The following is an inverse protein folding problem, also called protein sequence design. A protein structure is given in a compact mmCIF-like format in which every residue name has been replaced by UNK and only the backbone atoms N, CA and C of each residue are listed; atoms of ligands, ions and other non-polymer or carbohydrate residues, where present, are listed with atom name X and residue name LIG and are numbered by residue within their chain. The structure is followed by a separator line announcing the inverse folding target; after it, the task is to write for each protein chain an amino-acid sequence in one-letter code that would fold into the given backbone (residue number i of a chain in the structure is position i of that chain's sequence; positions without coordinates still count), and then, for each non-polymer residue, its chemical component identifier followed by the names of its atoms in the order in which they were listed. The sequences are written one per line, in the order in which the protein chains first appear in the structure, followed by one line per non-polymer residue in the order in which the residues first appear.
data_IF_195839505000
#
_entry.id   IF_195839505000
#
_cell.length_a   1.000
_cell.length_b   1.000
_cell.length_c   1.000
_cell.angle_alpha   90.00
_cell.angle_beta   90.00
_cell.angle_gamma   90.00
#
_symmetry.space_group_name_H-M   'P 1'
#
loop_
_entity.id
_entity.type
_entity.pdbx_description
1 polymer ?
#
# COMPACT_ATOMS: atom_id res chain seq x y z
N UNK A 1 -5.55 32.84 0.15
CA UNK A 1 -5.26 31.97 -0.78
C UNK A 1 -4.61 31.29 0.50
N UNK A 2 -5.38 30.17 0.33
CA UNK A 2 -4.81 29.24 1.66
C UNK A 2 -3.77 28.36 0.99
N UNK A 3 -2.76 27.65 1.65
CA UNK A 3 -2.13 26.35 0.69
C UNK A 3 -2.96 25.13 0.97
N UNK A 4 -2.81 24.42 -0.51
CA UNK A 4 -3.99 23.18 -0.08
C UNK A 4 -3.51 22.21 0.22
N UNK A 5 -3.81 21.84 1.31
CA UNK A 5 -3.27 20.46 2.19
C UNK A 5 -3.51 19.53 1.09
N UNK A 6 -2.58 19.23 1.06
CA UNK A 6 -2.40 17.49 0.43
C UNK A 6 -2.47 16.63 0.90
N UNK A 7 -3.70 16.20 0.18
CA UNK A 7 -4.58 14.56 0.95
C UNK A 7 -3.53 13.68 0.50
N UNK A 8 -3.04 12.79 1.19
CA UNK A 8 -2.32 11.91 0.62
C UNK A 8 -3.16 10.52 0.80
N UNK A 9 -2.65 9.73 -0.32
CA UNK A 9 -3.25 8.50 -0.75
C UNK A 9 -2.85 7.35 0.02
N UNK A 10 -3.84 6.34 1.04
CA UNK A 10 -3.69 5.79 2.44
C UNK A 10 -3.26 4.21 1.99
N UNK A 11 -3.04 3.97 0.62
CA UNK A 11 -2.90 2.46 0.36
C UNK A 11 -1.34 2.05 0.18
N UNK A 12 -0.50 3.59 0.16
CA UNK A 12 0.94 3.15 0.25
C UNK A 12 1.48 5.10 -0.05
N UNK A 13 2.12 5.26 1.15
CA UNK A 13 3.17 6.19 0.62
C UNK A 13 4.98 6.01 0.64
N UNK A 14 5.88 6.53 -0.06
CA UNK A 14 6.88 6.33 -0.51
C UNK A 14 7.32 7.36 -0.22
N UNK A 15 8.68 7.81 0.67
CA UNK A 15 9.03 8.78 0.74
C UNK A 15 10.83 8.46 0.09
N UNK A 16 10.84 8.71 -1.43
CA UNK A 16 12.05 8.37 -1.75
C UNK A 16 13.41 9.59 -1.85
N UNK A 17 14.31 9.68 -1.11
CA UNK A 17 15.30 10.67 -1.52
C UNK A 17 16.12 9.95 -2.40
N UNK A 18 16.19 10.83 -3.47
CA UNK A 18 17.04 11.09 -4.39
C UNK A 18 17.96 10.06 -4.87
N UNK A 19 17.97 9.48 -6.08
CA UNK A 19 18.98 9.21 -7.31
C UNK A 19 19.96 8.30 -6.78
N UNK A 20 20.27 7.00 -6.94
CA UNK A 20 21.85 6.86 -6.68
C UNK A 20 22.24 4.90 -7.03
N UNK A 21 22.77 4.06 -7.45
CA UNK A 21 23.42 3.38 -7.16
C UNK A 21 22.89 2.43 -5.74
N UNK A 22 22.49 1.08 -6.24
CA UNK A 22 22.58 0.34 -5.13
C UNK A 22 23.72 0.04 -4.47
N UNK A 23 23.92 0.60 -3.48
CA UNK A 23 25.05 1.01 -2.35
C UNK A 23 24.23 -0.19 -1.94
N UNK A 24 24.97 -1.00 -1.10
CA UNK A 24 25.18 -2.30 0.24
C UNK A 24 24.31 -1.41 1.59
N UNK A 25 24.47 -0.19 1.53
CA UNK A 25 23.80 0.62 3.16
C UNK A 25 22.75 1.68 2.55
N UNK A 26 21.63 1.11 1.50
CA UNK A 26 20.88 1.67 1.04
C UNK A 26 19.81 1.89 2.37
N UNK A 27 18.90 2.66 2.96
CA UNK A 27 17.84 2.69 4.21
C UNK A 27 17.09 2.36 3.37
N UNK A 28 16.15 1.10 3.43
CA UNK A 28 14.85 0.82 3.12
C UNK A 28 13.67 2.19 2.41
N UNK A 29 13.13 2.59 2.21
CA UNK A 29 12.20 3.93 1.58
C UNK A 29 11.63 2.77 2.73
N UNK A 30 10.59 3.76 3.21
CA UNK A 30 9.06 3.44 4.17
C UNK A 30 8.14 3.51 2.65
N UNK A 31 7.28 2.33 3.66
CA UNK A 31 6.12 1.68 3.10
C UNK A 31 5.10 1.52 3.86
N UNK A 32 4.01 2.72 3.40
CA UNK A 32 2.96 3.13 4.70
C UNK A 32 1.76 2.56 3.47
N UNK A 33 0.71 2.17 4.98
CA UNK A 33 -0.78 1.67 4.37
C UNK A 33 -1.30 2.24 4.72
N UNK A 34 -2.40 3.24 4.10
CA UNK A 34 -3.60 3.74 4.87
C UNK A 34 -2.76 5.28 5.91
N UNK A 35 -3.84 5.92 6.12
CA UNK A 35 -3.67 6.88 7.17
C UNK A 35 -3.48 5.99 8.74
N UNK A 36 -2.41 7.04 9.59
CA UNK A 36 -2.62 5.98 11.10
C UNK A 36 -3.76 5.38 11.80
N UNK A 37 -4.22 5.00 12.15
CA UNK A 37 -5.60 4.28 13.09
C UNK A 37 -5.30 2.78 12.33
N UNK A 38 -6.65 2.18 12.66
CA UNK A 38 -7.26 0.99 12.66
C UNK A 38 -6.69 0.09 11.40
N UNK A 39 -7.01 0.74 10.51
CA UNK A 39 -6.63 0.55 8.76
C UNK A 39 -5.22 0.14 8.66
N UNK A 40 -4.38 1.21 9.04
CA UNK A 40 -2.78 0.81 9.12
C UNK A 40 -2.29 -1.00 9.64
N UNK A 41 -2.93 -0.63 11.34
CA UNK A 41 -2.59 -1.69 11.73
C UNK A 41 -2.74 -2.89 11.61
N UNK A 42 -4.11 -2.80 11.07
CA UNK A 42 -4.83 -4.56 10.89
C UNK A 42 -3.97 -4.75 9.39
N UNK A 43 -3.65 -3.66 8.48
CA UNK A 43 -2.92 -4.18 7.17
C UNK A 43 -1.60 -4.39 6.97
N UNK A 44 -0.79 -4.20 8.30
CA UNK A 44 0.20 -4.27 9.06
C UNK A 44 0.60 -5.40 9.31
N UNK A 45 -0.38 -5.81 10.20
CA UNK A 45 -0.66 -6.90 10.82
C UNK A 45 -0.96 -8.21 9.78
N UNK A 46 -1.35 -7.78 8.79
CA UNK A 46 -1.61 -9.18 7.57
C UNK A 46 -0.17 -9.45 6.98
N UNK A 47 0.53 -8.02 6.75
CA UNK A 47 2.42 -8.27 6.04
C UNK A 47 2.69 -9.28 7.04
N UNK A 48 2.79 -8.74 8.64
CA UNK A 48 3.56 -9.47 9.07
C UNK A 48 3.33 -11.06 8.97
N UNK A 49 1.99 -11.26 9.25
CA UNK A 49 1.38 -12.56 9.22
C UNK A 49 1.48 -13.28 7.80
N UNK A 50 2.23 -12.69 7.05
CA UNK A 50 2.31 -13.22 5.33
C UNK A 50 1.32 -13.30 4.74
N UNK A 51 0.17 -12.83 5.23
CA UNK A 51 -1.09 -12.85 4.14
C UNK A 51 -1.51 -11.96 3.04
N UNK A 52 -1.10 -11.02 3.58
CA UNK A 52 -0.51 -9.62 2.45
C UNK A 52 0.48 -9.48 1.88
N UNK A 53 0.49 -10.13 0.35
CA UNK A 53 1.36 -9.75 -0.44
C UNK A 53 1.09 -8.86 -1.70
N UNK A 54 0.09 -7.77 -1.58
CA UNK A 54 0.21 -6.91 -2.39
C UNK A 54 -0.10 -5.77 -2.00
N UNK A 55 -0.07 -4.67 -3.15
CA UNK A 55 -0.64 -3.49 -2.63
C UNK A 55 -1.35 -3.00 -4.24
N UNK A 56 -2.40 -2.15 -4.46
CA UNK A 56 -2.64 -1.08 -5.45
C UNK A 56 -2.35 0.39 -4.76
N UNK A 57 -1.65 1.06 -5.60
CA UNK A 57 -1.98 2.72 -5.77
C UNK A 57 -2.34 3.08 -7.24
N UNK A 58 -2.68 4.28 -7.03
CA UNK A 58 -3.45 4.79 -8.22
C UNK A 58 -2.13 5.89 -9.18
N UNK A 59 -1.85 5.59 -10.37
CA UNK A 59 -0.72 6.27 -11.02
C UNK A 59 -0.74 7.54 -10.92
N UNK A 60 -1.86 8.24 -10.93
CA UNK A 60 -1.82 9.77 -10.47
C UNK A 60 -1.50 10.60 -9.58
N UNK A 61 -1.28 9.58 -8.49
CA UNK A 61 -0.47 9.99 -7.22
C UNK A 61 1.06 9.29 -7.10
N UNK A 62 1.58 8.73 -8.09
CA UNK A 62 3.44 8.41 -7.95
C UNK A 62 3.34 9.76 -9.05
N UNK A 63 2.38 10.58 -10.19
CA UNK A 63 2.57 11.07 -10.90
C UNK A 63 2.89 12.43 -9.96
N UNK A 64 1.83 12.82 -8.91
CA UNK A 64 1.27 13.84 -8.18
C UNK A 64 2.60 14.62 -7.30
N UNK A 65 3.22 13.05 -6.86
CA UNK A 65 3.99 13.07 -5.54
C UNK A 65 5.11 13.41 -6.33
N UNK A 66 5.81 13.35 -7.39
CA UNK A 66 6.94 12.71 -8.22
C UNK A 66 7.85 11.15 -7.38
N UNK A 67 6.61 10.78 -7.70
CA UNK A 67 7.35 9.29 -6.75
C UNK A 67 7.77 8.54 -7.94
N UNK A 68 8.51 7.77 -7.83
CA UNK A 68 9.03 6.51 -8.83
C UNK A 68 8.43 5.26 -8.41
N UNK A 69 8.00 4.15 -9.67
CA UNK A 69 7.01 3.48 -9.48
C UNK A 69 7.93 2.48 -9.10
N UNK A 70 7.79 1.65 -8.22
CA UNK A 70 8.91 0.40 -7.31
C UNK A 70 9.33 -0.23 -8.37
N UNK A 71 10.44 -1.15 -8.53
CA UNK A 71 11.37 -1.91 -9.28
C UNK A 71 11.03 -3.36 -8.47
N UNK A 72 11.52 -4.44 -9.66
CA UNK A 72 11.25 -5.74 -8.76
C UNK A 72 12.86 -5.53 -8.21
N UNK A 73 12.70 -6.25 -6.47
CA UNK A 73 14.20 -6.40 -6.13
C UNK A 73 13.82 -4.66 -5.05
N UNK A 74 13.27 -3.92 -5.17
CA UNK A 74 13.27 -2.78 -4.21
C UNK A 74 13.71 -3.76 -2.67
N UNK A 75 13.77 -2.93 -2.25
CA UNK A 75 13.46 -3.34 -0.14
C UNK A 75 12.47 -2.24 0.36
N UNK A 76 11.55 -2.47 1.01
CA UNK A 76 10.80 -1.13 1.19
C UNK A 76 10.36 -1.72 2.62
N UNK A 77 10.27 -0.84 3.76
CA UNK A 77 10.02 -1.15 5.09
C UNK A 77 8.73 -0.58 5.42
N UNK A 78 7.80 -1.41 6.05
CA UNK A 78 7.01 -1.39 6.58
C UNK A 78 6.78 -0.57 7.89
N UNK A 79 6.06 0.28 7.91
CA UNK A 79 5.92 1.03 9.46
C UNK A 79 4.58 0.94 9.86
N UNK A 80 4.82 1.43 11.27
CA UNK A 80 3.39 1.24 11.96
C UNK A 80 2.65 3.03 11.81
N UNK A 81 2.33 3.41 12.49
CA UNK A 81 1.45 4.73 13.37
C UNK A 81 2.18 5.80 13.54
N UNK A 82 3.58 5.36 14.55
CA UNK A 82 4.54 6.57 14.60
C UNK A 82 5.76 6.40 13.58
N UNK A 83 5.65 5.73 12.22
CA UNK A 83 6.65 5.93 11.32
C UNK A 83 7.92 4.31 11.77
N UNK A 84 7.12 3.64 12.77
CA UNK A 84 8.71 3.17 13.15
C UNK A 84 8.35 1.94 12.58
N UNK A 85 9.61 1.06 12.11
CA UNK A 85 9.92 0.02 11.07
C UNK A 85 9.23 -1.63 11.76
N UNK A 86 8.41 -2.00 10.84
CA UNK A 86 7.76 -2.91 11.65
C UNK A 86 8.31 -4.73 10.60
N UNK A 87 8.47 -4.59 9.78
CA UNK A 87 8.96 -5.31 8.34
C UNK A 87 9.45 -4.89 7.50
N UNK A 88 10.31 -5.67 6.92
CA UNK A 88 10.91 -5.63 5.35
C UNK A 88 9.92 -6.49 4.71
N UNK A 89 10.27 -5.87 3.39
CA UNK A 89 9.49 -6.58 1.85
C UNK A 89 10.22 -5.93 0.82
N UNK A 90 10.08 -7.46 -0.06
CA UNK A 90 11.49 -7.02 -1.17
C UNK A 90 10.07 -7.24 -2.56
N UNK A 91 10.29 -6.14 -3.29
CA UNK A 91 8.89 -5.95 -4.44
C UNK A 91 9.31 -7.22 -5.17
N UNK A 92 8.23 -8.06 -5.68
CA UNK A 92 8.79 -9.42 -6.26
C UNK A 92 7.82 -8.90 -7.97
N UNK A 93 7.22 -8.21 -8.26
CA UNK A 93 6.45 -7.60 -9.46
C UNK A 93 5.49 -6.81 -9.60
N UNK A 94 5.53 -5.70 -10.42
CA UNK A 94 5.15 -4.50 -10.84
C UNK A 94 4.05 -4.23 -12.04
N UNK A 95 3.21 -4.01 -12.04
CA UNK A 95 2.39 -4.08 -13.10
C UNK A 95 1.43 -2.79 -13.10
N UNK A 96 1.48 -1.95 -14.37
CA UNK A 96 0.93 -0.69 -14.30
C UNK A 96 -0.43 -1.12 -15.55
N UNK A 97 -1.67 -1.15 -14.97
CA UNK A 97 -2.60 -1.23 -15.64
C UNK A 97 -4.03 -0.69 -15.68
N UNK A 98 -5.05 -0.94 -16.17
CA UNK A 98 -6.51 -0.47 -16.08
C UNK A 98 -6.96 -0.63 -15.03
N UNK A 99 -7.93 0.08 -14.51
CA UNK A 99 -8.82 -0.57 -13.26
C UNK A 99 -9.36 -1.81 -13.55
N UNK A 100 -9.92 -1.72 -14.97
CA UNK A 100 -10.66 -2.65 -15.48
C UNK A 100 -10.45 -3.88 -15.41
N UNK A 101 -9.07 -4.01 -15.56
CA UNK A 101 -8.33 -5.36 -16.18
C UNK A 101 -7.22 -5.91 -14.71
N UNK A 102 -7.90 -5.53 -13.22
CA UNK A 102 -7.21 -5.56 -12.33
C UNK A 102 -7.65 -7.33 -12.25
N UNK A 103 -6.53 -8.61 -12.34
CA UNK A 103 -6.81 -9.99 -12.18
C UNK A 103 -7.41 -10.35 -11.12
N UNK A 104 -8.23 -11.25 -10.96
CA UNK A 104 -8.69 -11.66 -9.55
C UNK A 104 -6.93 -12.18 -8.28
N UNK A 105 -6.30 -12.88 -8.68
CA UNK A 105 -5.07 -13.38 -8.87
C UNK A 105 -3.63 -12.05 -7.92
N UNK A 106 -4.61 -10.67 -7.84
CA UNK A 106 -3.90 -9.71 -7.33
C UNK A 106 -4.94 -9.51 -5.84
N UNK A 107 -5.86 -9.64 -6.17
CA UNK A 107 -7.11 -9.61 -4.94
C UNK A 107 -6.64 -10.65 -4.00
N UNK A 108 -6.36 -11.77 -4.88
CA UNK A 108 -6.17 -13.29 -3.65
C UNK A 108 -4.67 -12.93 -3.09
N UNK A 109 -3.54 -11.98 -3.54
CA UNK A 109 -2.18 -11.61 -2.96
C UNK A 109 -2.69 -10.48 -1.97
N UNK A 110 -3.20 -9.27 -2.37
CA UNK A 110 -3.68 -8.38 -1.18
C UNK A 110 -4.10 -9.00 -0.09
N UNK A 111 -5.20 -9.85 -0.06
CA UNK A 111 -5.81 -10.76 0.73
C UNK A 111 -6.63 -10.08 1.73
N UNK A 112 -7.41 -8.94 1.55
CA UNK A 112 -8.07 -8.03 2.36
C UNK A 112 -9.26 -8.32 2.92
N UNK A 113 -9.55 -9.52 2.39
CA UNK A 113 -10.75 -10.67 2.84
C UNK A 113 -11.80 -10.53 1.60
N UNK A 114 -11.74 -9.91 0.75
CA UNK A 114 -12.45 -9.81 -0.64
C UNK A 114 -12.61 -11.02 -1.04
N UNK A 115 -13.92 -10.89 -1.58
CA UNK A 115 -14.47 -12.39 -2.19
C UNK A 115 -14.39 -12.29 -3.52
N UNK A 116 -14.60 -11.22 -4.46
CA UNK A 116 -14.91 -11.18 -5.43
C UNK A 116 -13.94 -9.63 -5.94
N UNK A 117 -14.11 -9.85 -7.36
CA UNK A 117 -13.37 -8.71 -8.10
C UNK A 117 -14.04 -7.50 -7.60
N UNK A 118 -15.64 -7.44 -7.49
CA UNK A 118 -16.39 -6.11 -7.56
C UNK A 118 -16.59 -5.67 -6.89
N UNK A 119 -16.42 -6.86 -5.57
CA UNK A 119 -16.16 -5.95 -3.98
C UNK A 119 -14.62 -5.61 -3.73
N UNK A 120 -13.45 -5.68 -4.34
CA UNK A 120 -12.80 -5.37 -4.11
C UNK A 120 -12.63 -3.91 -4.86
N UNK A 121 -13.66 -3.69 -6.04
CA UNK A 121 -13.25 -2.27 -6.26
C UNK A 121 -14.01 -1.88 -6.16
N UNK A 122 -15.36 -1.86 -5.53
CA UNK A 122 -16.41 -1.32 -4.82
C UNK A 122 -15.31 -0.33 -3.63
N UNK A 123 -14.91 -1.51 -3.13
CA UNK A 123 -13.96 -0.75 -1.89
C UNK A 123 -12.89 0.27 -1.82
N UNK A 124 -12.28 -0.36 -3.33
CA UNK A 124 -11.66 0.96 -3.17
C UNK A 124 -11.20 2.06 -4.28
N UNK A 125 -12.50 1.81 -5.07
CA UNK A 125 -14.13 3.53 -5.40
C UNK A 125 -13.97 4.13 -4.47
N UNK A 126 -14.59 3.58 -3.49
CA UNK A 126 -15.13 4.29 -2.38
C UNK A 126 -14.37 4.85 -1.57
N UNK A 127 -12.89 4.32 -1.20
CA UNK A 127 -12.16 4.45 -0.50
C UNK A 127 -11.03 5.93 -1.66
N UNK A 128 -10.93 5.52 -2.59
CA UNK A 128 -10.37 6.41 -3.54
C UNK A 128 -11.00 8.01 -3.93
N UNK A 129 -12.55 7.65 -3.90
CA UNK A 129 -13.65 8.94 -3.91
C UNK A 129 -13.41 9.95 -2.39
N UNK A 130 -13.29 9.36 -1.47
CA UNK A 130 -13.19 9.38 -0.23
C UNK A 130 -12.00 10.58 0.04
N UNK A 131 -11.04 10.80 -0.98
CA UNK A 131 -9.94 11.50 -0.26
C UNK A 131 -10.25 11.49 -2.07
N UNK A 132 -11.13 12.07 -2.79
CA UNK A 132 -11.25 12.83 -3.77
C UNK A 132 -10.47 12.79 -5.04
N UNK A 133 -9.94 11.88 -5.40
CA UNK A 133 -9.87 10.86 -6.54
C UNK A 133 -10.38 9.89 -7.03
N UNK A 134 -11.36 10.41 -8.31
CA UNK A 134 -12.60 9.78 -9.28
C UNK A 134 -11.95 8.71 -10.02
N UNK A 135 -12.42 7.64 -9.90
CA UNK A 135 -11.72 6.68 -10.61
C UNK A 135 -12.64 6.11 -11.78
N UNK A 136 -12.45 5.63 -12.89
CA UNK A 136 -13.22 5.06 -13.70
C UNK A 136 -12.33 3.66 -14.63
N UNK A 137 -13.04 3.21 -15.54
CA UNK A 137 -12.21 1.80 -15.97
C UNK A 137 -11.06 1.96 -16.83
N UNK A 138 -10.49 2.82 -17.14
CA UNK A 138 -9.45 3.36 -18.12
C UNK A 138 -8.51 4.02 -16.84
N UNK A 139 -8.87 4.32 -15.49
CA UNK A 139 -7.98 5.01 -14.63
C UNK A 139 -6.79 3.73 -14.62
N UNK A 140 -5.39 4.02 -14.50
CA UNK A 140 -4.07 3.52 -14.38
C UNK A 140 -4.26 3.31 -12.89
N UNK A 141 -3.41 1.91 -12.69
CA UNK A 141 -3.35 1.37 -11.50
C UNK A 141 -1.86 0.63 -11.52
N UNK A 142 -1.24 1.03 -10.53
CA UNK A 142 -0.13 0.35 -10.20
C UNK A 142 -0.45 -0.96 -9.28
N UNK A 143 -0.40 -2.06 -9.48
CA UNK A 143 -0.16 -3.49 -8.70
C UNK A 143 1.21 -3.64 -8.61
N UNK A 144 1.56 -4.02 -7.01
CA UNK A 144 3.21 -4.36 -6.83
C UNK A 144 2.40 -5.25 -5.60
N UNK A 145 3.42 -6.80 -6.05
CA UNK A 145 3.76 -7.76 -4.85
C UNK A 145 4.80 -7.99 -4.56
N UNK A 146 5.16 -8.43 -3.63
CA UNK A 146 5.95 -8.23 -2.69
C UNK A 146 6.21 -9.41 -1.62
N UNK A 147 7.24 -9.69 -1.50
CA UNK A 147 7.20 -10.60 -0.57
C UNK A 147 7.94 -10.54 1.13
N UNK A 148 7.46 -10.91 2.02
CA UNK A 148 7.87 -10.48 3.74
C UNK A 148 9.32 -10.71 3.47
N UNK A 149 10.18 -10.02 4.48
CA UNK A 149 11.28 -10.03 4.69
C UNK A 149 11.70 -10.55 6.34
N UNK A 150 12.67 -9.38 6.28
CA UNK A 150 13.49 -9.55 8.33
C UNK A 150 11.82 -8.90 8.98
N UNK A 151 11.18 -9.15 10.07
CA UNK A 151 10.20 -8.69 10.93
C UNK A 151 11.30 -8.09 12.36
N UNK A 152 10.73 -6.94 12.23
CA UNK A 152 11.96 -6.16 13.07
C UNK A 152 11.52 -5.64 14.74
N UNK A 153 9.81 -6.49 14.54
CA UNK A 153 9.03 -6.04 16.09
C UNK A 153 9.49 -7.28 16.62
N UNK A 154 9.93 -7.64 18.24
CA UNK A 154 9.58 -8.78 18.88
C UNK A 154 8.59 -8.63 19.72
N UNK A 155 7.75 -9.32 19.69
CA UNK A 155 6.09 -9.44 20.06
C UNK A 155 5.04 -9.38 19.47
N UNK A 156 3.66 -9.64 19.64
CA UNK A 156 2.38 -9.75 19.48
C UNK A 156 2.49 -8.18 18.68
N UNK A 157 1.84 -8.12 17.33
CA UNK A 157 1.42 -6.86 16.70
C UNK A 157 0.11 -7.19 17.10
N UNK A 158 0.11 -5.84 17.35
CA UNK A 158 -2.11 -6.26 17.94
C UNK A 158 -2.97 -6.19 16.66
N UNK A 159 -3.52 -7.39 16.95
CA UNK A 159 -4.61 -7.57 15.61
C UNK A 159 -5.90 -7.14 15.85
N UNK A 160 -5.89 -5.93 14.69
CA UNK A 160 -7.37 -5.47 14.52
C UNK A 160 -8.25 -6.12 13.54
N UNK A 161 -9.34 -6.69 14.12
CA UNK A 161 -9.83 -7.40 13.48
C UNK A 161 -11.00 -6.64 12.12
N UNK A 162 -11.21 -7.19 11.49
CA UNK A 162 -11.07 -6.55 10.29
C UNK A 162 -12.85 -5.71 10.78
N UNK A 163 -13.64 -6.46 10.88
CA UNK A 163 -15.14 -5.56 11.35
C UNK A 163 -14.87 -4.33 12.44
N UNK A 164 -13.49 -3.98 12.97
CA UNK A 164 -13.49 -2.86 13.68
C UNK A 164 -12.77 -1.72 13.12
N UNK A 165 -11.95 -1.66 11.63
CA UNK A 165 -12.15 -1.27 10.72
C UNK A 165 -13.17 -0.62 10.05
N UNK A 166 -14.33 -1.14 9.69
CA UNK A 166 -15.33 -1.10 8.87
C UNK A 166 -15.91 -0.06 9.58
N UNK A 167 -16.52 0.14 10.70
CA UNK A 167 -17.26 0.80 11.94
C UNK A 167 -16.53 2.06 12.03
N UNK A 168 -15.54 2.43 11.07
CA UNK A 168 -15.01 3.97 11.19
C UNK A 168 -15.04 4.92 10.05
N UNK A 169 -15.89 4.32 9.05
CA UNK A 169 -16.46 4.94 7.75
C UNK A 169 -17.92 5.63 7.83
#
# INVERSE_FOLDING_TARGET
MGPGSSRQSPHVRRARLGLGTVAADAVPSPLEFAEPGNMRRWLVGLVVDGHKRATAGLMSNYEAEGESIEEVGDLQTVVDDDGLPVADVVVTEVRIIRLADVPWEFVEAENEGDVSLAQWRAGHEAYWESVDYHVDDDTLVVLVWFELGKVHRDGPIPRVPRHAVDVLN
#
